data_IF_903869291857
#
_entry.id   IF_903869291857
#
_cell.length_a   1.000
_cell.length_b   1.000
_cell.length_c   1.000
_cell.angle_alpha   90.00
_cell.angle_beta   90.00
_cell.angle_gamma   90.00
#
_symmetry.space_group_name_H-M   'P 1'
#
loop_
_entity.id
_entity.type
_entity.pdbx_description
1 polymer ?
#
# COMPACT_ATOMS: atom_id res chain seq x y z
N UNK A 1 -7.90 -7.73 48.18
CA UNK A 1 -6.70 -6.31 48.44
C UNK A 1 -6.25 -5.76 47.22
N UNK A 2 -7.50 -4.70 46.76
CA UNK A 2 -6.85 -4.02 45.61
C UNK A 2 -5.97 -3.10 45.88
N UNK A 3 -4.74 -3.29 45.39
CA UNK A 3 -3.34 -1.85 45.39
C UNK A 3 -4.02 -1.19 45.21
N UNK A 4 -4.09 0.27 45.66
CA UNK A 4 -4.44 1.43 45.05
C UNK A 4 -3.03 1.74 43.74
N UNK A 5 -3.46 1.49 42.52
CA UNK A 5 -2.85 2.23 41.68
C UNK A 5 -2.94 3.44 41.50
N UNK A 6 -3.14 4.30 42.33
CA UNK A 6 -2.86 5.64 42.41
C UNK A 6 -1.04 6.01 42.52
N UNK A 7 -0.34 5.57 41.43
CA UNK A 7 0.95 6.16 41.04
C UNK A 7 0.68 7.86 41.06
N UNK A 8 1.36 8.54 41.96
CA UNK A 8 1.78 9.77 41.41
C UNK A 8 2.70 10.39 40.39
N UNK A 9 2.55 9.48 39.73
CA UNK A 9 3.07 9.94 38.15
C UNK A 9 2.32 10.86 37.65
N UNK A 10 2.60 12.11 37.06
CA UNK A 10 2.20 12.79 36.06
C UNK A 10 2.45 12.14 34.68
N UNK A 11 1.04 12.14 33.51
CA UNK A 11 1.07 11.90 32.82
C UNK A 11 2.54 12.54 31.62
N UNK A 12 2.91 11.58 31.47
CA UNK A 12 4.63 12.26 30.40
C UNK A 12 4.35 11.98 28.98
N UNK A 13 4.42 13.09 28.15
CA UNK A 13 3.68 13.00 26.88
C UNK A 13 4.67 12.08 26.27
N UNK A 14 6.25 12.30 26.44
CA UNK A 14 7.39 11.51 26.06
C UNK A 14 7.58 10.10 26.85
N UNK A 15 6.27 9.37 26.56
CA UNK A 15 6.50 7.72 27.39
C UNK A 15 5.61 7.06 26.42
N UNK A 16 6.03 5.77 26.77
CA UNK A 16 5.12 4.93 26.07
C UNK A 16 3.36 4.67 25.97
N UNK A 17 3.21 5.22 27.44
CA UNK A 17 1.87 5.42 27.28
C UNK A 17 0.70 6.91 26.96
N UNK A 18 2.34 7.84 26.76
CA UNK A 18 1.87 9.28 25.74
C UNK A 18 1.27 8.30 24.41
N UNK A 19 2.37 7.76 23.98
CA UNK A 19 2.77 7.34 22.53
C UNK A 19 1.58 6.48 22.07
N UNK A 20 1.11 5.68 23.15
CA UNK A 20 -0.18 4.63 22.67
C UNK A 20 -1.74 5.37 23.01
N UNK A 21 -1.54 6.68 23.76
CA UNK A 21 -2.52 7.82 23.71
C UNK A 21 -2.48 8.76 22.61
N UNK A 22 -1.55 9.36 22.18
CA UNK A 22 -1.88 9.80 20.95
C UNK A 22 -2.01 9.21 20.08
N UNK A 23 -1.61 7.79 19.84
CA UNK A 23 -1.62 6.86 18.89
C UNK A 23 -3.47 6.37 18.73
N UNK A 24 -4.09 6.25 19.85
CA UNK A 24 -5.56 5.98 19.92
C UNK A 24 -6.22 6.93 19.00
N UNK A 25 -6.11 8.35 19.91
CA UNK A 25 -6.73 9.19 19.43
C UNK A 25 -6.29 9.66 17.59
N UNK A 26 -5.23 9.97 17.30
CA UNK A 26 -4.84 9.83 15.84
C UNK A 26 -5.68 8.63 15.14
N UNK A 27 -5.85 7.59 15.30
CA UNK A 27 -6.64 6.27 15.04
C UNK A 27 -8.32 6.97 14.87
N UNK A 28 -8.73 7.34 16.16
CA UNK A 28 -9.92 7.56 15.95
C UNK A 28 -10.36 8.75 14.97
N UNK A 29 -10.00 9.54 15.19
CA UNK A 29 -9.75 10.53 14.50
C UNK A 29 -9.33 10.39 12.92
N UNK A 30 -8.84 9.62 12.33
CA UNK A 30 -9.12 8.99 10.66
C UNK A 30 -9.78 7.57 11.04
N UNK A 31 -10.28 6.94 11.98
CA UNK A 31 -12.18 6.77 12.00
C UNK A 31 -13.04 7.75 11.65
N UNK A 32 -13.51 8.34 12.16
CA UNK A 32 -14.25 9.05 12.03
C UNK A 32 -14.32 9.68 10.71
N UNK A 33 -12.79 10.55 10.41
CA UNK A 33 -12.67 11.29 8.81
C UNK A 33 -13.28 9.86 7.68
N UNK A 34 -12.77 8.57 8.06
CA UNK A 34 -13.49 7.82 6.88
C UNK A 34 -14.67 7.48 6.58
N UNK A 35 -15.37 7.45 8.13
CA UNK A 35 -16.54 7.38 8.18
C UNK A 35 -17.70 8.70 7.98
N UNK A 36 -17.03 9.60 7.95
CA UNK A 36 -17.85 10.89 7.28
C UNK A 36 -17.81 10.98 6.02
N UNK A 37 -16.72 10.69 5.23
CA UNK A 37 -16.39 10.49 3.92
C UNK A 37 -16.97 9.56 3.44
N UNK A 38 -17.37 8.19 4.07
CA UNK A 38 -18.41 7.44 3.59
C UNK A 38 -19.70 7.72 3.58
N UNK A 39 -20.03 7.88 4.97
CA UNK A 39 -21.70 8.37 4.97
C UNK A 39 -21.61 9.64 4.26
N UNK A 40 -21.27 10.83 3.95
CA UNK A 40 -21.81 12.01 3.37
C UNK A 40 -22.54 11.65 2.10
N UNK A 41 -22.02 11.00 1.15
CA UNK A 41 -22.27 11.20 0.07
C UNK A 41 -24.21 10.59 0.31
N UNK A 42 -24.17 9.52 0.95
CA UNK A 42 -25.38 9.46 1.42
C UNK A 42 -26.63 9.66 1.67
N UNK A 43 -26.06 10.67 2.67
CA UNK A 43 -26.90 11.82 3.61
C UNK A 43 -27.22 12.58 2.65
N UNK A 44 -26.35 13.37 1.91
CA UNK A 44 -26.90 14.29 0.80
C UNK A 44 -27.64 13.97 0.17
N UNK A 45 -27.55 12.43 -0.68
CA UNK A 45 -28.71 11.87 -1.73
C UNK A 45 -30.25 11.69 -1.06
N UNK A 46 -29.80 11.61 0.48
CA UNK A 46 -31.34 11.53 0.92
C UNK A 46 -32.11 12.57 1.00
N UNK A 47 -31.40 13.71 1.73
CA UNK A 47 -31.76 15.06 1.29
C UNK A 47 -32.08 15.81 0.33
N UNK A 48 -31.07 15.78 -0.62
CA UNK A 48 -31.22 16.53 -1.77
C UNK A 48 -31.58 15.97 -3.50
N UNK A 49 -31.96 14.69 -3.34
CA UNK A 49 -31.93 13.53 -4.38
C UNK A 49 -30.56 13.71 -5.64
N UNK A 50 -28.98 14.37 -4.96
CA UNK A 50 -28.41 14.80 -5.84
C UNK A 50 -27.34 13.71 -5.58
N UNK A 51 -26.66 13.03 -6.45
CA UNK A 51 -25.73 12.01 -6.00
C UNK A 51 -24.27 12.79 -6.73
N UNK A 52 -23.21 12.50 -5.22
CA UNK A 52 -22.06 13.11 -5.12
C UNK A 52 -21.08 12.07 -4.64
N UNK A 53 -20.17 12.37 -5.32
CA UNK A 53 -19.41 11.43 -4.47
C UNK A 53 -17.64 12.40 -4.15
N UNK A 54 -17.57 11.26 -2.68
CA UNK A 54 -16.59 11.67 -1.87
C UNK A 54 -15.11 10.74 -2.74
N UNK A 55 -14.22 11.38 -3.03
CA UNK A 55 -12.86 10.42 -4.09
C UNK A 55 -11.44 10.72 -3.63
N UNK A 56 -10.73 10.33 -3.98
CA UNK A 56 -9.24 10.15 -3.46
C UNK A 56 -8.72 11.51 -3.11
N UNK A 57 -8.92 12.82 -3.40
CA UNK A 57 -8.63 14.15 -3.22
C UNK A 57 -8.82 14.40 -2.09
N UNK A 58 -10.00 13.96 -1.44
CA UNK A 58 -10.89 14.08 0.31
C UNK A 58 -9.69 13.05 1.16
N UNK A 59 -9.49 12.37 1.04
CA UNK A 59 -8.67 11.01 1.60
C UNK A 59 -7.30 11.60 1.71
N UNK A 60 -6.70 11.66 0.74
CA UNK A 60 -5.51 12.51 0.81
C UNK A 60 -5.64 13.83 1.38
N UNK A 61 -5.96 14.71 1.63
CA UNK A 61 -5.92 15.97 2.36
C UNK A 61 -6.34 16.03 3.89
N UNK A 62 -7.23 14.76 4.31
CA UNK A 62 -7.60 14.82 5.49
C UNK A 62 -7.37 13.65 6.20
N UNK A 63 -6.70 12.44 5.37
CA UNK A 63 -6.25 11.72 6.27
C UNK A 63 -4.66 11.49 6.43
N UNK A 64 -4.19 11.52 4.93
CA UNK A 64 -2.36 11.76 5.05
C UNK A 64 -1.73 12.19 5.84
N UNK A 65 -2.42 13.61 6.08
CA UNK A 65 -1.89 14.34 7.83
C UNK A 65 -1.95 13.83 8.69
N UNK A 66 -3.24 13.61 9.09
CA UNK A 66 -2.92 12.47 10.36
C UNK A 66 -2.18 11.51 10.61
N UNK A 67 -2.18 10.75 9.47
CA UNK A 67 -1.64 9.35 9.25
C UNK A 67 0.03 9.44 9.63
N UNK A 68 0.48 10.07 8.94
CA UNK A 68 1.91 11.02 9.12
C UNK A 68 2.67 10.84 10.65
N UNK A 69 1.84 11.28 11.34
CA UNK A 69 2.25 11.46 12.81
C UNK A 69 2.51 10.26 13.44
N UNK A 70 1.35 9.62 13.28
CA UNK A 70 0.65 7.94 13.40
C UNK A 70 2.04 7.12 13.34
N UNK A 71 2.46 7.45 12.19
CA UNK A 71 3.51 6.55 11.38
C UNK A 71 4.93 6.41 12.67
N UNK A 72 4.92 7.80 12.49
CA UNK A 72 6.17 8.57 12.99
C UNK A 72 6.19 7.20 14.68
N UNK A 73 5.10 8.36 15.42
CA UNK A 73 4.93 7.10 16.66
C UNK A 73 4.86 5.72 16.96
N UNK A 74 4.25 5.72 16.00
CA UNK A 74 4.45 3.38 15.75
C UNK A 74 5.82 3.35 15.57
N UNK A 75 6.80 4.45 14.52
CA UNK A 75 8.49 3.51 14.70
C UNK A 75 9.04 4.04 15.75
N UNK A 76 8.59 5.06 17.27
CA UNK A 76 9.35 5.15 18.33
C UNK A 76 8.65 4.80 19.54
N UNK A 77 7.26 4.96 19.32
CA UNK A 77 6.49 3.84 20.65
C UNK A 77 6.76 2.66 21.35
N UNK A 78 7.25 1.64 20.70
CA UNK A 78 7.96 0.58 21.24
C UNK A 78 9.06 0.34 21.67
N UNK A 79 9.97 1.26 21.24
CA UNK A 79 11.39 1.63 21.97
C UNK A 79 11.19 2.59 23.37
N UNK A 80 10.21 3.47 23.45
CA UNK A 80 9.83 3.80 24.82
C UNK A 80 10.23 2.90 26.14
N UNK A 81 10.42 3.93 26.97
CA UNK A 81 9.97 3.20 28.58
C UNK A 81 8.42 3.13 29.16
N UNK A 82 8.15 2.09 30.23
CA UNK A 82 7.24 3.06 30.53
C UNK A 82 7.28 4.42 31.96
N UNK A 83 6.51 5.44 31.87
CA UNK A 83 6.98 6.06 32.79
C UNK A 83 7.71 7.34 32.11
N UNK A 84 8.76 7.77 32.89
CA UNK A 84 9.69 9.11 32.08
C UNK A 84 11.09 8.15 31.63
N UNK A 85 11.45 8.62 30.39
CA UNK A 85 12.58 8.38 30.02
C UNK A 85 13.64 9.63 29.68
N UNK A 86 14.50 9.42 29.49
CA UNK A 86 15.20 10.30 28.88
C UNK A 86 15.45 10.77 27.90
N UNK A 87 15.31 12.00 26.86
CA UNK A 87 15.61 12.07 25.40
C UNK A 87 16.71 11.52 24.80
N UNK A 88 18.00 11.83 25.67
CA UNK A 88 19.05 11.53 24.68
C UNK A 88 19.45 9.38 24.82
N UNK A 89 18.57 9.20 25.62
CA UNK A 89 18.29 7.73 25.20
C UNK A 89 17.76 7.16 24.42
N UNK A 90 16.63 7.89 24.22
CA UNK A 90 15.77 7.69 22.95
C UNK A 90 16.04 7.60 21.86
N UNK A 91 17.14 9.19 21.97
CA UNK A 91 17.73 8.74 20.24
C UNK A 91 19.32 8.22 20.22
N UNK A 92 19.53 7.22 21.16
CA UNK A 92 20.74 6.65 20.88
C UNK A 92 20.02 4.88 20.81
N UNK A 93 19.17 4.88 20.84
CA UNK A 93 18.00 3.51 20.62
C UNK A 93 17.27 3.85 18.86
N UNK A 94 16.97 4.89 18.26
CA UNK A 94 16.61 5.35 16.90
C UNK A 94 17.64 5.36 16.29
N UNK A 95 18.46 5.39 16.69
CA UNK A 95 19.74 5.94 15.80
C UNK A 95 20.57 5.00 14.62
N UNK A 96 20.36 4.22 15.18
CA UNK A 96 20.80 2.75 13.65
C UNK A 96 19.66 2.80 13.04
N UNK A 97 18.25 2.92 13.38
CA UNK A 97 17.77 2.59 12.86
C UNK A 97 17.37 3.85 11.38
N UNK A 98 17.55 5.43 11.99
CA UNK A 98 17.92 6.42 11.41
C UNK A 98 18.74 6.38 10.07
N UNK A 99 20.06 5.61 10.73
CA UNK A 99 20.84 5.84 9.35
C UNK A 99 20.15 4.81 8.21
N UNK A 100 20.36 3.25 9.06
CA UNK A 100 19.43 2.39 7.52
C UNK A 100 18.34 2.86 7.03
N UNK A 101 17.04 3.93 7.62
CA UNK A 101 16.54 4.60 6.49
C UNK A 101 16.90 5.24 5.62
N UNK A 102 17.76 6.08 5.72
CA UNK A 102 18.61 7.43 5.02
C UNK A 102 18.93 6.52 4.36
N UNK A 103 19.91 5.19 4.54
CA UNK A 103 20.74 4.36 3.40
C UNK A 103 19.45 3.88 2.02
N UNK A 104 18.55 3.38 3.13
CA UNK A 104 17.92 2.57 2.16
C UNK A 104 16.49 3.90 1.19
N UNK A 105 16.41 4.88 1.61
CA UNK A 105 15.63 6.04 1.06
C UNK A 105 16.65 6.77 -0.27
N UNK A 106 17.76 6.62 0.00
CA UNK A 106 18.44 7.02 -0.67
C UNK A 106 18.84 5.86 -2.25
N UNK A 107 18.91 4.68 -1.43
CA UNK A 107 19.21 3.60 -2.52
C UNK A 107 17.73 2.98 -2.96
N UNK A 108 16.31 3.42 -2.89
CA UNK A 108 15.66 3.48 -4.09
C UNK A 108 15.37 4.63 -4.71
N UNK A 109 15.97 5.69 -4.52
CA UNK A 109 15.80 6.98 -4.91
C UNK A 109 16.66 7.07 -6.64
N UNK A 110 17.59 6.32 -5.86
CA UNK A 110 18.98 6.43 -6.73
C UNK A 110 17.99 5.43 -7.94
N UNK A 111 17.79 4.22 -7.75
CA UNK A 111 16.64 3.08 -8.64
C UNK A 111 15.80 4.00 -9.83
N UNK A 112 14.75 4.71 -9.03
CA UNK A 112 13.74 5.29 -9.62
C UNK A 112 13.93 6.51 -9.99
N UNK A 113 14.76 7.07 -9.97
CA UNK A 113 15.04 8.57 -10.66
C UNK A 113 14.30 9.80 -10.77
N UNK A 114 13.04 9.40 -9.65
CA UNK A 114 11.80 10.30 -9.91
C UNK A 114 11.46 10.81 -8.52
N UNK A 115 12.06 12.35 -8.17
CA UNK A 115 11.45 12.92 -7.10
C UNK A 115 10.26 13.36 -6.51
N UNK A 116 9.18 13.09 -6.12
CA UNK A 116 8.32 13.97 -5.91
C UNK A 116 8.39 14.17 -3.91
N UNK A 117 7.87 15.46 -3.37
CA UNK A 117 7.58 15.23 -1.98
C UNK A 117 7.04 14.36 -1.06
N UNK A 118 5.59 14.07 -1.58
CA UNK A 118 4.46 13.14 -1.00
C UNK A 118 5.87 11.61 -0.94
N UNK A 119 5.86 10.85 -2.49
CA UNK A 119 6.58 9.95 -2.26
C UNK A 119 8.35 10.08 -1.24
N UNK A 120 8.77 10.95 -1.31
CA UNK A 120 9.85 10.93 -0.38
C UNK A 120 9.26 11.10 0.76
N UNK A 121 8.60 11.99 1.18
CA UNK A 121 7.90 11.44 3.34
C UNK A 121 7.18 9.88 2.62
N UNK A 122 6.73 9.02 2.32
CA UNK A 122 5.68 8.12 2.05
C UNK A 122 7.40 7.09 2.39
N UNK A 123 8.44 7.01 1.46
CA UNK A 123 9.33 6.39 1.54
C UNK A 123 10.05 5.83 2.79
N UNK A 124 10.20 8.07 2.95
CA UNK A 124 11.05 7.36 4.52
C UNK A 124 10.20 7.15 5.44
N UNK A 125 9.01 7.20 5.94
CA UNK A 125 7.74 6.79 6.79
C UNK A 125 8.10 5.42 6.26
N UNK A 126 7.85 4.90 5.48
CA UNK A 126 8.15 3.12 5.40
C UNK A 126 9.52 2.79 5.75
N UNK A 127 10.32 3.21 5.30
CA UNK A 127 11.76 2.73 5.93
C UNK A 127 12.13 3.15 7.36
N UNK A 128 11.34 4.17 7.63
CA UNK A 128 11.57 4.33 9.28
C UNK A 128 10.82 3.02 9.99
N UNK A 129 9.69 2.60 9.79
CA UNK A 129 8.95 1.46 10.41
C UNK A 129 9.71 0.05 10.17
N UNK A 130 10.35 0.23 9.17
CA UNK A 130 11.06 -1.17 8.75
C UNK A 130 12.39 -1.36 9.22
N UNK A 131 12.95 -0.29 9.29
CA UNK A 131 14.50 0.02 9.91
C UNK A 131 14.52 -0.77 11.60
N UNK A 132 13.02 0.20 12.49
CA UNK A 132 12.78 0.24 14.03
C UNK A 132 12.77 -1.33 13.87
N UNK A 133 11.37 -2.24 13.42
CA UNK A 133 11.04 -3.24 13.72
C UNK A 133 12.31 -4.27 13.02
N UNK A 134 12.97 -4.25 12.46
CA UNK A 134 14.24 -5.17 11.86
C UNK A 134 14.76 -5.08 12.75
N UNK A 135 15.60 -4.11 13.36
CA UNK A 135 16.29 -3.74 14.47
C UNK A 135 16.05 -4.34 15.47
N UNK A 136 15.25 -4.59 16.05
CA UNK A 136 14.11 -5.40 17.07
C UNK A 136 14.20 -6.68 17.23
N UNK A 137 14.12 -7.59 15.95
CA UNK A 137 13.44 -8.35 16.05
C UNK A 137 14.75 -9.01 15.27
N UNK A 138 16.06 -8.29 14.69
CA UNK A 138 17.69 -9.14 14.84
C UNK A 138 17.87 -9.05 16.11
N UNK A 139 17.81 -7.61 16.99
CA UNK A 139 18.57 -7.61 18.43
C UNK A 139 18.02 -8.23 18.85
N UNK A 140 17.11 -9.13 18.97
CA UNK A 140 16.23 -9.85 20.00
C UNK A 140 15.87 -9.13 21.41
N UNK A 141 15.46 -7.96 21.09
CA UNK A 141 15.38 -7.19 22.67
C UNK A 141 14.52 -7.51 23.66
N UNK A 142 15.07 -7.60 24.49
CA UNK A 142 13.84 -8.45 25.63
C UNK A 142 13.12 -7.16 25.84
N UNK A 143 11.75 -7.85 26.27
CA UNK A 143 10.25 -7.58 26.44
C UNK A 143 9.48 -6.89 25.35
N UNK A 144 10.06 -7.34 24.02
CA UNK A 144 9.32 -6.72 23.14
C UNK A 144 8.51 -8.19 22.41
N UNK A 145 7.07 -7.85 21.66
CA UNK A 145 6.54 -9.00 21.42
C UNK A 145 6.81 -9.33 19.98
N UNK A 146 7.44 -10.29 19.48
CA UNK A 146 8.03 -11.00 17.86
C UNK A 146 6.62 -10.63 16.95
N UNK A 147 5.66 -11.05 17.43
CA UNK A 147 4.33 -10.79 16.59
C UNK A 147 3.65 -9.16 16.56
N UNK A 148 4.09 -8.53 17.74
CA UNK A 148 3.88 -7.06 17.14
C UNK A 148 5.01 -6.36 15.90
N UNK A 149 6.14 -6.82 16.32
CA UNK A 149 7.60 -6.60 15.98
C UNK A 149 7.06 -6.83 13.91
N UNK A 150 6.91 -7.71 13.55
CA UNK A 150 6.15 -8.51 12.54
C UNK A 150 5.28 -7.61 11.80
N UNK A 151 4.15 -7.68 12.39
CA UNK A 151 2.96 -6.45 11.69
C UNK A 151 3.27 -5.19 11.66
N UNK A 152 4.23 -4.48 12.65
CA UNK A 152 4.93 -2.87 12.36
C UNK A 152 5.27 -3.01 10.73
N UNK A 153 7.15 -4.19 10.88
CA UNK A 153 7.29 -4.67 9.79
C UNK A 153 6.30 -4.41 8.29
N UNK A 154 5.60 -5.45 8.67
CA UNK A 154 4.33 -5.54 7.47
C UNK A 154 3.61 -4.14 7.02
N UNK A 155 3.18 -3.88 8.36
CA UNK A 155 2.89 -1.42 7.74
C UNK A 155 3.74 -1.06 7.07
N UNK A 156 5.29 -1.29 7.40
CA UNK A 156 6.46 -0.25 6.46
C UNK A 156 5.96 -1.14 5.28
N UNK A 157 5.96 -2.52 4.85
CA UNK A 157 5.89 -2.56 4.04
C UNK A 157 4.88 -2.35 2.23
N UNK A 158 3.93 -2.11 3.34
CA UNK A 158 2.50 -1.80 2.71
C UNK A 158 2.54 -0.20 2.18
N UNK A 159 3.24 0.30 3.15
CA UNK A 159 3.13 2.01 3.05
C UNK A 159 4.17 1.96 2.12
N UNK A 160 5.23 0.87 2.15
CA UNK A 160 6.13 0.97 0.46
C UNK A 160 5.31 0.52 -0.85
N UNK A 161 5.00 -0.33 -0.84
CA UNK A 161 3.90 -0.60 -1.83
C UNK A 161 3.14 0.50 -1.97
N UNK A 162 2.28 1.05 -1.15
CA UNK A 162 1.18 2.00 -1.75
C UNK A 162 1.67 3.49 -2.00
N UNK A 163 3.08 3.88 -1.36
CA UNK A 163 4.09 5.24 -2.16
C UNK A 163 4.38 4.74 -3.59
N UNK A 164 5.18 3.73 -3.80
CA UNK A 164 5.38 3.44 -5.08
C UNK A 164 4.54 3.34 -6.46
N UNK A 165 3.83 2.54 -5.95
CA UNK A 165 2.57 2.86 -7.00
C UNK A 165 1.46 3.59 -7.21
N UNK A 166 1.55 4.87 -5.95
CA UNK A 166 0.80 6.48 -6.12
C UNK A 166 1.53 6.72 -6.73
N UNK A 167 3.05 6.90 -6.72
CA UNK A 167 4.03 8.16 -6.93
C UNK A 167 4.75 7.70 -8.04
N UNK A 168 4.82 6.35 -8.74
CA UNK A 168 6.06 6.17 -9.60
C UNK A 168 5.19 5.68 -10.56
N UNK A 169 3.60 5.26 -10.55
CA UNK A 169 2.85 4.78 -11.67
C UNK A 169 3.14 5.72 -13.12
N UNK A 170 3.16 5.02 -14.27
CA UNK A 170 2.54 5.54 -15.49
C UNK A 170 1.54 4.76 -16.27
N UNK A 171 0.59 5.50 -16.51
CA UNK A 171 -0.80 5.43 -17.60
C UNK A 171 -0.16 5.75 -18.84
N UNK A 172 -0.43 4.95 -19.66
CA UNK A 172 -0.48 5.29 -21.28
C UNK A 172 -1.44 4.89 -21.93
N UNK A 173 -2.21 5.80 -22.70
CA UNK A 173 -3.49 5.29 -23.27
C UNK A 173 -3.09 5.76 -24.93
N UNK A 174 -3.20 4.25 -25.61
CA UNK A 174 -3.18 4.62 -26.92
C UNK A 174 -4.07 4.00 -27.99
N UNK A 175 -4.37 4.72 -29.02
CA UNK A 175 -4.75 3.76 -30.33
C UNK A 175 -4.18 3.18 -31.10
N UNK A 176 -4.00 1.68 -30.79
CA UNK A 176 -3.62 0.64 -31.56
C UNK A 176 -4.11 0.10 -32.73
N UNK A 177 -3.61 -0.04 -33.49
CA UNK A 177 -3.83 -1.00 -34.88
C UNK A 177 -3.31 -2.18 -34.72
N UNK A 178 -3.75 -3.80 -35.47
CA UNK A 178 -2.76 -5.10 -35.21
C UNK A 178 -1.35 -4.97 -35.95
N UNK A 179 -0.68 -5.52 -35.43
CA UNK A 179 1.03 -5.13 -35.83
C UNK A 179 1.13 -3.88 -35.04
N UNK A 180 0.78 -2.66 -34.44
CA UNK A 180 1.03 -1.93 -33.90
C UNK A 180 1.85 -1.99 -32.92
N UNK A 181 2.93 -1.08 -32.58
CA UNK A 181 3.95 -1.05 -31.27
C UNK A 181 3.96 0.36 -30.43
N UNK A 182 4.00 0.11 -28.85
CA UNK A 182 3.95 1.30 -28.34
C UNK A 182 5.42 1.16 -27.34
N UNK A 183 5.65 1.80 -26.39
CA UNK A 183 6.63 1.84 -25.46
C UNK A 183 6.34 2.46 -24.26
N UNK A 184 6.16 1.58 -22.91
CA UNK A 184 6.22 2.23 -21.60
C UNK A 184 7.46 1.67 -20.55
N UNK A 185 8.20 3.26 -20.04
CA UNK A 185 9.07 2.52 -19.30
C UNK A 185 10.07 1.53 -20.55
N UNK A 186 10.67 0.52 -19.67
CA UNK A 186 11.48 0.03 -20.69
C UNK A 186 11.23 -1.32 -21.34
N UNK A 187 9.64 -1.12 -21.37
CA UNK A 187 9.38 -2.29 -22.31
C UNK A 187 8.50 -1.96 -23.70
N UNK A 188 8.23 -2.58 -24.45
CA UNK A 188 7.72 -2.54 -25.86
C UNK A 188 6.78 -3.27 -25.72
N UNK A 189 5.83 -3.14 -26.36
CA UNK A 189 4.57 -3.73 -26.85
C UNK A 189 3.84 -3.53 -27.97
N UNK A 190 3.65 -5.07 -28.53
CA UNK A 190 3.19 -4.99 -30.01
C UNK A 190 1.85 -5.79 -29.41
N UNK A 191 1.16 -5.15 -30.50
CA UNK A 191 -0.52 -5.45 -30.31
C UNK A 191 -0.41 -6.60 -31.23
N UNK A 192 -0.53 -8.05 -31.57
CA UNK A 192 -0.31 -9.54 -32.35
C UNK A 192 -1.77 -9.33 -33.21
N UNK A 193 -2.64 -9.37 -32.19
CA UNK A 193 -3.97 -10.29 -32.67
C UNK A 193 -4.97 -10.07 -32.13
N UNK A 194 -6.43 -9.96 -32.90
CA UNK A 194 -7.96 -10.45 -32.01
C UNK A 194 -8.14 -11.66 -32.29
N UNK A 195 -8.68 -12.24 -31.29
CA UNK A 195 -9.43 -12.81 -31.56
C UNK A 195 -10.83 -12.72 -30.76
N UNK A 196 -11.78 -13.60 -31.25
CA UNK A 196 -13.27 -13.26 -30.67
C UNK A 196 -13.43 -14.46 -29.92
N UNK A 197 -14.10 -14.54 -28.57
CA UNK A 197 -13.73 -15.47 -27.79
C UNK A 197 -15.83 -16.16 -27.30
N UNK A 198 -16.31 -16.63 -27.31
CA UNK A 198 -17.61 -17.15 -26.51
C UNK A 198 -17.68 -17.62 -25.59
N UNK A 199 -17.85 -16.73 -24.37
CA UNK A 199 -17.81 -17.81 -23.13
C UNK A 199 -19.18 -18.35 -22.80
N UNK A 200 -19.52 -19.25 -21.45
CA UNK A 200 -20.63 -19.34 -21.33
C UNK A 200 -21.73 -18.56 -21.30
N UNK A 201 -21.72 -17.42 -21.02
CA UNK A 201 -22.94 -16.14 -21.19
C UNK A 201 -22.10 -14.85 -21.44
N UNK A 202 -21.34 -15.00 -22.58
CA UNK A 202 -20.41 -13.37 -22.90
C UNK A 202 -19.90 -13.85 -24.16
N UNK A 203 -19.67 -12.72 -24.88
CA UNK A 203 -18.89 -12.76 -25.67
C UNK A 203 -17.88 -11.79 -25.62
N UNK A 204 -16.39 -11.82 -26.26
CA UNK A 204 -15.63 -11.20 -25.88
C UNK A 204 -14.73 -10.89 -26.64
N UNK A 205 -14.03 -9.63 -27.03
CA UNK A 205 -13.05 -9.19 -27.94
C UNK A 205 -12.03 -9.51 -26.88
N UNK A 206 -10.65 -10.69 -27.50
CA UNK A 206 -9.96 -10.56 -26.99
C UNK A 206 -8.64 -10.06 -27.45
N UNK A 207 -7.71 -9.08 -27.15
CA UNK A 207 -6.41 -8.85 -27.52
C UNK A 207 -5.39 -9.65 -26.96
N UNK A 208 -4.24 -9.84 -28.47
CA UNK A 208 -2.75 -10.32 -27.86
C UNK A 208 -2.13 -9.65 -27.88
N UNK A 209 -1.50 -9.43 -27.09
CA UNK A 209 -0.38 -8.42 -26.52
C UNK A 209 1.05 -9.15 -26.34
N UNK A 210 1.76 -8.66 -26.88
CA UNK A 210 3.61 -9.31 -26.89
C UNK A 210 4.53 -8.16 -25.97
N UNK A 211 5.15 -8.93 -24.90
CA UNK A 211 5.72 -7.54 -23.99
C UNK A 211 7.16 -8.23 -24.20
N UNK A 212 8.20 -7.30 -24.84
CA UNK A 212 9.35 -7.38 -24.73
C UNK A 212 10.57 -6.38 -23.82
N UNK A 213 11.66 -6.94 -23.20
CA UNK A 213 12.05 -5.77 -22.62
C UNK A 213 12.87 -5.13 -23.72
N UNK A 214 14.30 -4.50 -23.03
CA UNK A 214 14.55 -3.42 -23.61
C UNK A 214 16.16 -4.39 -24.83
N UNK A 215 16.42 -5.81 -24.14
CA UNK A 215 16.78 -6.56 -24.94
C UNK A 215 16.30 -7.26 -26.07
N UNK A 216 15.28 -7.05 -26.28
CA UNK A 216 14.21 -7.70 -27.07
C UNK A 216 13.66 -8.98 -26.97
N UNK A 217 13.99 -9.80 -25.83
CA UNK A 217 13.34 -10.76 -25.06
C UNK A 217 11.83 -10.70 -24.94
N UNK A 218 11.01 -11.57 -24.96
CA UNK A 218 9.49 -12.07 -24.64
C UNK A 218 9.65 -11.67 -23.10
N UNK A 219 8.96 -11.13 -22.27
CA UNK A 219 8.52 -11.16 -20.81
C UNK A 219 7.47 -11.71 -20.68
N UNK A 220 6.38 -11.49 -21.29
CA UNK A 220 5.14 -12.28 -21.21
C UNK A 220 4.32 -11.63 -22.35
N UNK A 221 2.91 -12.82 -21.85
CA UNK A 221 1.38 -12.13 -23.28
C UNK A 221 0.78 -11.87 -22.20
N UNK A 222 0.07 -10.97 -22.74
CA UNK A 222 -1.11 -10.02 -22.16
C UNK A 222 -2.16 -10.10 -23.14
N UNK A 223 -3.31 -11.03 -22.56
CA UNK A 223 -4.58 -10.99 -23.27
C UNK A 223 -5.94 -10.11 -22.77
N UNK A 224 -6.00 -9.25 -22.58
CA UNK A 224 -7.05 -8.34 -21.87
C UNK A 224 -8.42 -8.71 -22.72
N UNK A 225 -9.15 -8.68 -22.34
CA UNK A 225 -10.79 -9.33 -22.69
C UNK A 225 -11.85 -8.14 -22.82
N UNK A 226 -12.53 -7.71 -23.97
CA UNK A 226 -13.80 -6.63 -23.71
C UNK A 226 -15.20 -8.02 -23.90
N UNK A 227 -15.53 -8.00 -22.75
CA UNK A 227 -16.42 -8.62 -22.67
C UNK A 227 -18.14 -7.82 -22.96
N UNK A 228 -18.93 -8.51 -23.58
CA UNK A 228 -20.58 -8.19 -23.73
C UNK A 228 -21.03 -9.33 -23.19
N UNK A 229 -22.22 -9.07 -21.89
CA UNK A 229 -23.06 -10.14 -21.44
C UNK A 229 -24.21 -9.90 -22.10
N UNK A 230 -24.82 -10.69 -23.17
CA UNK A 230 -26.09 -10.57 -24.11
C UNK A 230 -27.43 -10.46 -23.01
N UNK A 231 -27.22 -11.07 -21.64
CA UNK A 231 -29.20 -11.13 -20.97
C UNK A 231 -28.86 -9.90 -20.04
N UNK A 232 -27.65 -9.37 -19.51
CA UNK A 232 -27.62 -7.80 -18.94
C UNK A 232 -27.51 -6.93 -19.45
N UNK A 233 -27.23 -6.90 -20.97
CA UNK A 233 -26.86 -5.91 -21.82
C UNK A 233 -25.63 -5.16 -21.16
N UNK A 234 -24.67 -5.35 -20.68
CA UNK A 234 -23.21 -4.98 -20.04
C UNK A 234 -21.95 -5.20 -20.67
N UNK A 235 -21.26 -4.27 -21.06
CA UNK A 235 -20.04 -4.62 -21.83
C UNK A 235 -19.03 -4.28 -20.56
N UNK A 236 -18.17 -5.30 -19.95
CA UNK A 236 -16.93 -5.21 -19.12
C UNK A 236 -15.73 -5.21 -19.93
N UNK A 237 -14.53 -4.65 -18.94
CA UNK A 237 -13.33 -4.87 -19.76
C UNK A 237 -12.65 -5.82 -18.43
N UNK A 238 -11.74 -6.53 -19.22
CA UNK A 238 -10.76 -7.67 -18.44
C UNK A 238 -9.59 -7.23 -18.63
N UNK A 239 -8.75 -6.58 -17.53
CA UNK A 239 -7.45 -6.73 -17.57
C UNK A 239 -6.36 -7.72 -17.52
N UNK A 240 -5.31 -7.38 -18.60
CA UNK A 240 -4.35 -8.52 -18.29
C UNK A 240 -3.06 -8.15 -17.83
N UNK A 241 -2.71 -8.87 -16.64
CA UNK A 241 -1.64 -8.60 -16.03
C UNK A 241 -0.79 -9.12 -15.48
N UNK A 242 0.59 -8.79 -15.51
CA UNK A 242 2.26 -9.61 -15.40
C UNK A 242 2.28 -8.68 -13.88
N UNK A 243 2.41 -10.04 -12.94
CA UNK A 243 2.70 -9.22 -11.96
C UNK A 243 4.49 -9.59 -11.67
N UNK A 244 5.50 -8.96 -10.98
CA UNK A 244 6.99 -9.33 -10.42
C UNK A 244 6.47 -8.51 -9.41
N UNK A 245 8.38 -9.26 -8.31
CA UNK A 245 8.57 -8.17 -6.82
C UNK A 245 8.53 -6.41 -6.97
N UNK A 246 8.95 -6.45 -8.98
CA UNK A 246 8.99 -5.04 -9.21
C UNK A 246 8.24 -3.68 -9.11
N UNK A 247 6.92 -4.80 -9.90
CA UNK A 247 5.86 -3.86 -10.79
C UNK A 247 5.33 -4.87 -10.98
N UNK A 248 3.82 -4.56 -10.94
CA UNK A 248 2.78 -4.62 -12.19
C UNK A 248 2.29 -4.31 -13.53
N UNK A 249 2.47 -4.59 -14.52
CA UNK A 249 2.25 -4.21 -16.06
C UNK A 249 0.78 -4.87 -16.58
N UNK A 250 -0.15 -3.70 -16.60
CA UNK A 250 -1.38 -4.61 -17.03
C UNK A 250 -1.94 -3.85 -18.29
N UNK A 251 -2.44 -4.56 -19.00
CA UNK A 251 -3.17 -3.44 -20.43
C UNK A 251 -4.68 -4.20 -20.23
N UNK A 252 -5.33 -3.15 -20.70
CA UNK A 252 -6.86 -3.12 -20.99
C UNK A 252 -7.15 -2.83 -22.19
N UNK A 253 -8.18 -3.69 -22.96
CA UNK A 253 -8.52 -3.62 -23.84
C UNK A 253 -9.96 -2.42 -24.12
N UNK A 254 -9.81 -1.39 -24.61
CA UNK A 254 -10.94 -0.62 -24.45
C UNK A 254 -11.69 -0.92 -26.20
N UNK A 255 -12.75 -0.25 -26.01
CA UNK A 255 -13.42 0.11 -27.58
C UNK A 255 -12.45 0.33 -28.85
N UNK A 256 -13.17 -0.19 -29.77
CA UNK A 256 -12.49 -0.17 -31.35
C UNK A 256 -13.24 -1.19 -32.48
N UNK A 257 -12.14 -0.91 -33.39
CA UNK A 257 -12.41 -1.63 -34.90
C UNK A 257 -11.34 -2.03 -35.72
N UNK A 258 -11.49 -2.99 -36.51
CA UNK A 258 -10.41 -2.86 -37.82
C UNK A 258 -9.94 -1.48 -38.45
N UNK A 259 -10.51 -0.58 -38.70
CA UNK A 259 -10.32 0.14 -39.52
C UNK A 259 -9.37 1.41 -38.71
N UNK A 260 -10.07 2.13 -37.26
CA UNK A 260 -9.38 2.76 -36.90
C UNK A 260 -9.00 2.23 -35.76
N UNK A 261 -8.38 1.37 -35.18
CA UNK A 261 -7.75 0.66 -34.13
C UNK A 261 -8.58 0.43 -32.93
N UNK A 262 -7.73 0.05 -31.66
CA UNK A 262 -8.52 -0.22 -30.55
C UNK A 262 -7.82 0.90 -29.40
N UNK A 263 -8.99 1.69 -28.54
CA UNK A 263 -8.26 2.38 -27.39
C UNK A 263 -7.23 1.20 -26.18
N UNK A 264 -6.60 1.24 -26.47
CA UNK A 264 -5.59 0.39 -25.14
C UNK A 264 -4.66 1.46 -24.17
N UNK A 265 -5.40 0.64 -22.89
CA UNK A 265 -4.80 1.13 -22.01
C UNK A 265 -3.61 0.64 -21.68
N UNK A 266 -2.45 0.79 -21.32
CA UNK A 266 -1.26 0.56 -20.60
C UNK A 266 -0.79 1.08 -19.10
N UNK A 267 -0.75 0.07 -17.57
CA UNK A 267 -0.81 0.70 -17.13
C UNK A 267 0.86 0.11 -16.12
N UNK A 268 1.89 0.94 -15.47
CA UNK A 268 3.17 0.16 -15.04
C UNK A 268 2.94 1.05 -13.68
N UNK A 269 3.16 0.28 -12.87
CA UNK A 269 2.55 0.26 -11.24
C UNK A 269 3.70 -0.05 -10.24
N UNK A 270 4.63 0.14 -10.20
CA UNK A 270 5.64 -0.40 -9.10
C UNK A 270 5.01 -0.42 -8.25
N UNK A 271 5.85 -1.65 -7.62
CA UNK A 271 6.03 -1.87 -5.98
C UNK A 271 4.54 -2.24 -5.07
N UNK A 272 3.26 -2.42 -6.42
CA UNK A 272 1.88 -2.93 -6.22
C UNK A 272 2.15 -4.52 -5.11
N UNK A 273 2.70 -5.42 -5.66
CA UNK A 273 2.91 -6.70 -4.45
C UNK A 273 3.02 -6.68 -3.32
N UNK A 274 4.00 -5.48 -2.83
CA UNK A 274 4.46 -5.08 -1.71
C UNK A 274 2.91 -5.00 -0.55
N UNK A 275 2.36 -4.45 -1.37
CA UNK A 275 0.78 -4.27 -0.56
C UNK A 275 -0.05 -5.43 -0.10
N UNK A 276 0.23 -6.52 -1.00
CA UNK A 276 -0.28 -7.89 -0.60
C UNK A 276 0.44 -8.50 0.39
N UNK A 277 1.96 -8.65 0.04
CA UNK A 277 3.30 -9.39 0.90
C UNK A 277 2.86 -8.19 2.59
N UNK A 278 2.98 -6.93 2.61
CA UNK A 278 2.64 -6.00 4.01
C UNK A 278 1.67 -6.85 4.49
N UNK A 279 0.44 -6.68 3.77
CA UNK A 279 -1.22 -6.92 4.62
C UNK A 279 -1.00 -8.60 4.93
N UNK A 280 -0.51 -9.84 4.08
CA UNK A 280 0.08 -10.95 4.60
C UNK A 280 1.20 -11.30 6.22
N UNK A 281 2.31 -10.49 6.03
CA UNK A 281 3.16 -10.20 7.10
C UNK A 281 2.58 -9.28 8.32
N UNK A 282 1.65 -8.21 8.21
CA UNK A 282 0.79 -7.62 9.73
C UNK A 282 -0.08 -8.94 9.94
N UNK A 283 -1.21 -9.92 9.22
CA UNK A 283 -1.68 -10.80 9.52
C UNK A 283 -1.09 -11.88 10.22
N UNK A 284 0.00 -12.41 9.77
CA UNK A 284 1.18 -13.26 10.19
C UNK A 284 1.68 -12.73 11.41
N UNK A 285 2.08 -11.47 12.01
CA UNK A 285 2.51 -11.10 12.82
C UNK A 285 1.60 -11.05 13.93
N UNK A 286 0.29 -10.82 13.79
CA UNK A 286 -1.23 -11.16 14.63
C UNK A 286 -1.47 -12.11 15.27
N UNK A 287 -1.19 -13.41 14.56
CA UNK A 287 -1.27 -14.70 14.80
C UNK A 287 -0.15 -14.93 15.59
N UNK A 288 0.84 -14.30 15.76
CA UNK A 288 2.25 -15.03 16.45
C UNK A 288 1.67 -13.92 17.57
N UNK A 289 1.52 -13.01 17.63
CA UNK A 289 1.33 -12.09 19.02
C UNK A 289 0.10 -12.41 19.82
N UNK A 290 -1.33 -13.54 18.88
CA UNK A 290 -2.14 -13.99 19.89
C UNK A 290 -1.55 -15.39 20.71
N UNK A 291 -0.62 -15.90 19.78
CA UNK A 291 0.05 -17.34 20.26
C UNK A 291 0.63 -17.21 21.50
N UNK A 292 1.31 -16.08 21.82
CA UNK A 292 2.61 -15.71 23.20
C UNK A 292 1.48 -15.43 23.77
N UNK A 293 0.23 -14.58 24.02
CA UNK A 293 -0.54 -13.95 25.00
C UNK A 293 -1.32 -15.72 25.45
N UNK A 294 -2.06 -16.49 24.54
CA UNK A 294 -2.57 -17.27 24.80
C UNK A 294 -2.01 -18.24 25.80
N UNK A 295 -0.66 -18.68 25.82
CA UNK A 295 0.66 -19.41 26.13
C UNK A 295 0.95 -18.81 27.51
N UNK A 296 0.76 -17.67 27.65
CA UNK A 296 1.22 -16.75 28.74
C UNK A 296 -0.17 -16.91 29.68
N UNK A 297 -1.29 -16.93 29.37
CA UNK A 297 -2.81 -17.14 30.15
C UNK A 297 -2.82 -18.58 30.44
N UNK A 298 -1.88 -19.46 29.70
CA UNK A 298 -2.35 -20.77 30.45
C UNK A 298 -1.19 -21.19 31.56
N UNK A 299 -0.16 -20.53 31.23
CA UNK A 299 0.74 -20.58 32.67
C UNK A 299 0.04 -19.69 34.00
N UNK A 300 -0.64 -18.70 34.10
CA UNK A 300 -1.27 -18.26 35.02
C UNK A 300 -2.36 -18.80 35.69
N UNK A 301 -3.02 -19.37 35.03
CA UNK A 301 -4.46 -20.55 35.26
C UNK A 301 -3.23 -22.14 35.75
#
# INVERSE_FOLDING_TARGET
>A
KSKNYFSNNYFVFFSKEGSILVNNILMTVVCATVLLGTIYPLIVEAFTGSKISVGEPYYNSTVVPIIIPAILIMGIGPLMAWGREDKLKILEKIFPSLILTIIMTIAIFAVYQSFSLIGFVGVILAFWIISNNLIILIKKIKNFSKGMAIAHFGVGLLILGITGSSVWQNEKIVRMKIAGETKIEKYNIIFDKIDEVAGANYVAIKGNFLVYDSKKNIVTKLNPENRYYPISNIFTTEASIHTNIFRDLYIVLGEGNLNDGWIVRIYYNPLVIWIWIGSLVIFLGGIISMKINLKKLKILS
#
